data_IF_983989297542
#
_entry.id   IF_983989297542
#
_cell.length_a   1.000
_cell.length_b   1.000
_cell.length_c   1.000
_cell.angle_alpha   90.00
_cell.angle_beta   90.00
_cell.angle_gamma   90.00
#
_symmetry.space_group_name_H-M   'P 1'
#
loop_
_entity.id
_entity.type
_entity.pdbx_description
1 polymer ?
#
# COMPACT_ATOMS: atom_id res chain seq x y z
N UNK A 1 16.37 9.36 -0.69
CA UNK A 1 16.83 8.76 -1.37
C UNK A 1 18.26 9.90 -2.19
N UNK A 2 17.77 10.69 -2.77
CA UNK A 2 18.25 11.78 -3.46
C UNK A 2 19.53 13.00 -3.08
N UNK A 3 19.40 13.15 -2.13
CA UNK A 3 20.19 13.43 -1.30
C UNK A 3 21.37 12.71 -0.89
N UNK A 4 21.40 11.60 -0.53
CA UNK A 4 22.34 10.48 -0.44
C UNK A 4 23.13 10.28 -1.22
N UNK A 5 22.64 10.34 -2.42
CA UNK A 5 23.30 10.15 -4.09
C UNK A 5 23.87 11.62 -4.16
N UNK A 6 23.50 12.74 -4.48
CA UNK A 6 24.26 13.89 -4.41
C UNK A 6 25.29 14.55 -3.53
N UNK A 7 25.18 13.51 -2.01
CA UNK A 7 26.71 13.64 -1.18
C UNK A 7 27.51 12.80 -1.84
N UNK A 8 27.25 11.66 -1.67
CA UNK A 8 28.27 10.44 -2.50
C UNK A 8 28.54 10.83 -3.36
N UNK A 9 28.26 11.27 -4.55
CA UNK A 9 28.84 12.11 -5.62
C UNK A 9 30.05 13.52 -5.10
N UNK A 10 29.53 14.34 -4.37
CA UNK A 10 30.22 15.28 -4.27
C UNK A 10 31.38 15.01 -2.98
N UNK A 11 31.87 13.76 -2.29
CA UNK A 11 32.32 13.11 -1.59
C UNK A 11 33.10 12.21 -1.93
N UNK A 12 32.81 11.79 -3.76
CA UNK A 12 33.61 11.25 -4.35
C UNK A 12 34.85 12.13 -5.17
N UNK A 13 34.20 13.24 -5.37
CA UNK A 13 34.53 13.91 -5.75
C UNK A 13 35.87 15.12 -5.22
N UNK A 14 35.81 14.77 -3.61
CA UNK A 14 36.33 15.76 -2.79
C UNK A 14 35.86 17.02 -2.65
N UNK A 15 34.41 17.00 -3.16
CA UNK A 15 33.52 18.01 -2.64
C UNK A 15 32.35 18.04 -1.24
N UNK A 16 31.87 19.16 -0.57
CA UNK A 16 31.22 18.79 0.03
C UNK A 16 29.95 19.33 -0.35
N UNK A 17 28.76 18.73 -0.12
CA UNK A 17 27.51 18.59 -0.16
C UNK A 17 26.23 18.96 0.97
N UNK A 18 25.77 20.26 0.78
CA UNK A 18 24.88 20.76 2.10
C UNK A 18 23.38 21.48 1.11
N UNK A 19 22.33 20.73 0.83
CA UNK A 19 21.19 21.25 0.62
C UNK A 19 20.45 22.06 1.35
N UNK A 20 19.87 23.48 0.69
CA UNK A 20 19.11 24.38 1.25
C UNK A 20 17.85 24.42 2.12
N UNK A 21 17.60 23.98 3.08
CA UNK A 21 15.96 24.21 3.44
C UNK A 21 15.28 25.24 3.98
N UNK A 22 14.17 25.42 3.95
CA UNK A 22 13.16 26.60 4.24
C UNK A 22 12.53 26.11 5.80
N UNK A 23 13.25 27.53 6.90
CA UNK A 23 13.10 27.27 8.04
C UNK A 23 11.70 28.54 8.50
N UNK A 24 11.09 28.18 9.15
CA UNK A 24 10.30 29.16 9.69
C UNK A 24 10.99 29.63 10.97
N UNK A 25 11.40 30.55 11.20
CA UNK A 25 12.41 31.41 12.18
C UNK A 25 11.67 32.47 12.67
N UNK A 26 11.12 32.53 14.14
CA UNK A 26 10.71 33.30 15.17
C UNK A 26 11.16 34.16 15.35
N UNK A 27 11.19 35.89 15.02
CA UNK A 27 12.05 36.89 15.59
C UNK A 27 11.86 37.03 17.09
N UNK A 28 12.86 36.85 18.05
CA UNK A 28 13.09 36.83 19.71
C UNK A 28 12.03 38.28 19.88
N UNK A 29 12.55 39.34 19.40
CA UNK A 29 12.06 40.85 19.60
C UNK A 29 11.35 41.03 18.90
N UNK A 30 10.48 40.59 17.53
CA UNK A 30 9.26 41.32 16.94
C UNK A 30 8.26 40.81 16.40
N UNK A 31 8.53 39.56 17.10
CA UNK A 31 7.28 37.78 17.06
C UNK A 31 7.28 37.50 15.81
N UNK A 32 7.91 38.48 14.58
CA UNK A 32 7.45 38.02 13.34
C UNK A 32 8.15 36.29 12.69
N UNK A 33 7.63 35.93 12.09
CA UNK A 33 7.79 34.87 11.34
C UNK A 33 8.95 34.53 10.05
N UNK A 34 10.20 35.09 9.84
CA UNK A 34 10.70 35.21 8.58
C UNK A 34 10.59 33.77 7.85
N UNK A 35 11.06 33.50 6.87
CA UNK A 35 11.80 32.19 6.24
C UNK A 35 12.86 32.22 5.46
N UNK A 36 13.85 31.40 6.26
CA UNK A 36 15.22 31.75 5.97
C UNK A 36 15.81 30.43 4.79
N UNK A 37 16.29 30.61 4.21
CA UNK A 37 16.98 29.12 3.62
C UNK A 37 18.25 28.94 4.51
N UNK A 38 17.89 27.88 4.73
CA UNK A 38 19.35 26.86 5.77
C UNK A 38 19.83 25.94 5.34
N UNK A 39 21.40 25.88 5.64
CA UNK A 39 21.78 24.52 5.14
C UNK A 39 21.32 23.38 6.18
N UNK A 40 21.00 21.91 5.33
CA UNK A 40 20.75 20.88 5.93
C UNK A 40 21.88 20.03 5.96
N UNK A 41 22.43 19.53 6.62
CA UNK A 41 23.30 18.44 7.25
C UNK A 41 22.44 16.92 6.43
N UNK A 42 22.89 16.15 5.50
CA UNK A 42 22.05 15.23 5.30
C UNK A 42 22.98 14.11 6.13
N UNK A 43 22.26 13.44 6.83
CA UNK A 43 22.35 12.47 7.41
C UNK A 43 22.65 11.36 6.68
N UNK A 44 24.26 11.47 6.43
CA UNK A 44 24.43 9.57 5.59
C UNK A 44 24.53 8.47 6.72
N UNK A 45 24.21 7.81 5.95
CA UNK A 45 23.68 6.34 6.10
C UNK A 45 24.53 5.10 5.32
N UNK A 46 25.69 5.55 4.83
CA UNK A 46 27.02 4.56 4.71
C UNK A 46 27.74 4.92 4.96
N UNK A 47 28.90 4.16 5.06
CA UNK A 47 30.20 4.68 5.22
C UNK A 47 31.29 3.83 4.68
N UNK A 48 32.60 3.93 4.61
CA UNK A 48 33.83 3.40 4.35
C UNK A 48 34.36 2.74 6.20
N UNK A 49 34.61 1.53 5.94
CA UNK A 49 35.08 1.10 6.59
C UNK A 49 36.92 1.06 6.95
N UNK A 50 37.48 1.09 7.88
CA UNK A 50 39.05 1.01 8.31
C UNK A 50 39.49 0.18 7.30
N UNK A 51 39.10 -1.16 6.58
CA UNK A 51 39.33 -1.69 6.00
C UNK A 51 38.85 -1.33 4.12
N UNK A 52 38.16 -0.64 4.26
CA UNK A 52 37.86 0.24 2.86
C UNK A 52 37.13 -0.74 2.40
N UNK A 53 36.26 -0.91 2.82
CA UNK A 53 34.60 -1.66 2.39
C UNK A 53 33.42 -0.42 2.32
N UNK A 54 32.59 -0.48 1.26
CA UNK A 54 31.53 0.47 1.84
C UNK A 54 30.44 -0.45 2.20
N UNK A 55 29.84 0.66 3.26
CA UNK A 55 28.60 -0.31 3.74
C UNK A 55 27.70 -0.03 3.69
N UNK A 56 26.06 0.27 3.99
CA UNK A 56 24.94 0.66 4.23
C UNK A 56 24.44 0.59 5.87
N UNK A 57 23.91 1.39 6.37
CA UNK A 57 22.95 1.20 7.31
C UNK A 57 21.74 1.46 7.43
N UNK A 58 20.61 0.34 7.48
CA UNK A 58 19.50 0.59 7.45
C UNK A 58 18.91 1.40 8.45
N UNK A 59 18.02 2.25 8.51
CA UNK A 59 17.48 2.96 9.65
C UNK A 59 15.74 2.62 9.52
N UNK A 60 15.45 2.38 10.72
CA UNK A 60 13.92 2.59 10.80
C UNK A 60 13.18 4.05 11.76
N UNK A 61 13.61 5.36 11.25
CA UNK A 61 12.84 6.80 11.61
C UNK A 61 14.47 6.72 12.22
N UNK A 62 14.76 7.23 13.21
CA UNK A 62 16.55 7.73 13.82
C UNK A 62 16.94 6.07 14.69
N UNK A 63 16.65 5.09 14.37
CA UNK A 63 16.93 4.08 14.87
C UNK A 63 17.92 3.26 13.83
N UNK A 64 19.10 2.49 14.13
CA UNK A 64 19.56 1.63 13.17
C UNK A 64 19.03 0.43 13.77
N UNK A 65 18.83 -0.10 12.53
CA UNK A 65 18.46 -1.76 12.52
C UNK A 65 19.47 -2.84 12.37
N UNK A 66 19.93 -3.38 13.68
CA UNK A 66 20.07 -5.14 13.36
C UNK A 66 19.74 -6.30 12.91
N UNK A 67 20.49 -6.72 11.93
CA UNK A 67 20.08 -7.80 11.02
C UNK A 67 20.09 -9.21 11.82
N UNK A 68 21.26 -8.83 12.90
CA UNK A 68 21.86 -10.12 14.18
C UNK A 68 22.28 -9.32 14.66
N UNK A 69 22.38 -9.93 16.21
CA UNK A 69 23.59 -9.40 17.09
C UNK A 69 24.90 -8.97 16.56
N UNK A 70 24.67 -7.77 16.37
CA UNK A 70 26.22 -6.56 16.62
C UNK A 70 26.11 -6.66 14.55
N UNK A 71 24.85 -6.73 14.67
CA UNK A 71 25.36 -6.71 12.63
C UNK A 71 24.89 -6.00 12.14
N UNK A 72 24.81 -4.48 12.09
CA UNK A 72 23.73 -3.52 11.63
C UNK A 72 24.25 -2.75 10.24
N UNK A 73 25.06 -3.52 9.11
CA UNK A 73 25.75 -2.87 8.27
C UNK A 73 25.59 -3.79 6.99
N UNK A 74 25.12 -3.48 5.48
CA UNK A 74 25.46 -4.42 4.79
C UNK A 74 26.43 -4.16 3.79
N UNK A 75 27.50 -4.77 3.90
CA UNK A 75 28.75 -4.17 2.64
C UNK A 75 28.26 -4.17 1.34
N UNK A 76 28.66 -3.62 0.63
CA UNK A 76 28.30 -3.18 -0.95
C UNK A 76 29.28 -3.98 -1.52
N UNK A 77 29.18 -4.76 -1.81
CA UNK A 77 30.26 -5.56 -2.79
C UNK A 77 30.23 -5.06 -4.14
N UNK A 78 29.54 -4.69 -4.61
CA UNK A 78 29.25 -5.08 -5.72
C UNK A 78 27.93 -4.07 -6.38
N UNK A 79 28.52 -3.37 -7.94
CA UNK A 79 27.01 -2.87 -8.09
C UNK A 79 25.93 -3.93 -8.38
N UNK A 80 25.18 -3.05 -9.93
CA UNK A 80 23.93 -3.61 -10.07
C UNK A 80 24.79 -4.91 -10.75
N UNK A 81 24.17 -6.33 -10.29
CA UNK A 81 25.30 -7.74 -11.20
C UNK A 81 24.71 -7.93 -12.72
N UNK A 82 25.35 -7.84 -13.43
CA UNK A 82 25.34 -7.62 -14.91
C UNK A 82 24.61 -9.33 -15.52
N UNK A 83 23.37 -9.41 -16.12
CA UNK A 83 23.16 -10.63 -16.56
C UNK A 83 23.14 -10.15 -18.18
N UNK A 84 23.84 -10.80 -18.89
CA UNK A 84 23.82 -11.63 -20.32
C UNK A 84 22.73 -11.25 -20.91
N UNK A 85 22.49 -10.28 -22.05
CA UNK A 85 21.08 -9.70 -22.76
C UNK A 85 19.91 -9.60 -22.15
N UNK A 86 20.03 -9.01 -20.68
CA UNK A 86 19.53 -8.41 -19.70
C UNK A 86 19.78 -7.20 -19.22
N UNK A 87 21.21 -7.16 -18.28
CA UNK A 87 21.38 -6.15 -18.06
C UNK A 87 23.35 -5.77 -18.06
N UNK A 88 23.37 -5.04 -19.13
CA UNK A 88 25.08 -4.57 -19.73
C UNK A 88 26.09 -3.45 -19.23
N UNK A 89 27.00 -3.94 -19.17
CA UNK A 89 27.85 -2.35 -19.49
C UNK A 89 27.76 -2.38 -21.09
N UNK A 90 27.61 -1.00 -21.24
CA UNK A 90 27.96 -0.14 -22.43
C UNK A 90 29.36 -0.48 -22.70
N UNK A 91 29.81 -0.72 -23.93
CA UNK A 91 31.05 -0.63 -24.75
C UNK A 91 31.43 -0.35 -25.99
N UNK A 92 32.73 0.43 -26.40
CA UNK A 92 32.74 0.88 -27.44
C UNK A 92 32.26 -0.55 -28.99
N UNK A 93 32.37 -1.38 -28.44
CA UNK A 93 31.70 -2.74 -29.46
C UNK A 93 30.05 -2.94 -29.63
N UNK A 94 29.84 -2.91 -28.36
CA UNK A 94 28.33 -2.51 -28.21
C UNK A 94 27.48 -1.59 -28.47
N UNK A 95 28.33 -0.61 -28.88
CA UNK A 95 27.76 1.07 -29.50
C UNK A 95 28.03 1.19 -30.76
N UNK A 96 28.73 0.16 -31.80
CA UNK A 96 29.14 0.10 -32.91
C UNK A 96 28.11 0.36 -33.67
N UNK A 97 28.10 0.91 -35.43
CA UNK A 97 27.08 1.04 -36.04
C UNK A 97 26.55 -0.62 -36.12
N UNK A 98 25.22 -1.14 -36.39
CA UNK A 98 24.28 -2.08 -36.11
C UNK A 98 24.77 -2.90 -34.94
N UNK A 99 25.05 -2.73 -33.97
CA UNK A 99 24.88 -3.40 -32.57
C UNK A 99 23.81 -3.11 -31.62
N UNK A 100 23.29 -3.69 -30.79
CA UNK A 100 22.45 -3.45 -29.94
C UNK A 100 22.48 -2.27 -28.84
N UNK A 101 23.51 -1.53 -28.95
CA UNK A 101 23.80 -0.37 -28.02
C UNK A 101 24.04 0.31 -28.62
N UNK A 102 23.82 0.56 -30.29
CA UNK A 102 24.34 2.00 -31.15
C UNK A 102 23.62 3.41 -30.80
N UNK A 103 22.05 3.21 -30.46
CA UNK A 103 21.56 4.52 -30.11
C UNK A 103 21.54 4.73 -28.72
N UNK A 104 22.26 4.29 -27.74
CA UNK A 104 23.48 4.45 -26.42
C UNK A 104 24.57 4.96 -26.44
N UNK A 105 25.36 5.06 -27.79
CA UNK A 105 26.85 5.92 -27.85
C UNK A 105 26.97 7.26 -27.53
N UNK A 106 27.98 6.91 -26.71
CA UNK A 106 28.16 8.30 -25.67
C UNK A 106 28.08 8.19 -24.32
N UNK A 107 27.25 7.13 -23.96
CA UNK A 107 27.55 6.59 -22.36
C UNK A 107 28.08 5.02 -21.80
N UNK A 108 29.74 4.98 -23.00
CA UNK A 108 30.21 3.88 -22.40
C UNK A 108 30.75 3.67 -21.22
N UNK A 109 30.40 2.57 -20.66
CA UNK A 109 30.80 2.84 -18.84
C UNK A 109 29.52 2.71 -18.19
N UNK A 110 28.35 2.88 -18.85
CA UNK A 110 27.09 3.03 -18.04
C UNK A 110 26.39 1.73 -18.22
N UNK A 111 25.31 1.51 -17.35
CA UNK A 111 24.69 0.62 -17.16
C UNK A 111 23.46 0.31 -18.59
N UNK A 112 23.44 -0.43 -19.04
CA UNK A 112 22.33 -0.68 -20.06
C UNK A 112 21.28 -1.37 -19.54
N UNK A 113 19.67 -1.49 -19.46
CA UNK A 113 19.07 -2.41 -19.00
C UNK A 113 17.71 -2.94 -20.16
N UNK A 114 17.32 -3.98 -20.77
CA UNK A 114 16.69 -4.54 -21.65
C UNK A 114 15.28 -4.23 -20.64
N UNK A 115 14.93 -3.82 -20.56
CA UNK A 115 13.49 -3.37 -20.26
C UNK A 115 12.26 -2.74 -21.04
N UNK A 116 10.96 -2.49 -20.59
CA UNK A 116 9.95 -1.69 -20.64
C UNK A 116 10.65 0.10 -21.20
N UNK A 117 10.21 0.58 -22.23
CA UNK A 117 11.20 1.84 -22.80
C UNK A 117 10.83 2.83 -22.04
N UNK A 118 10.03 2.68 -21.24
CA UNK A 118 8.96 3.75 -20.50
C UNK A 118 8.61 4.96 -21.28
N UNK A 119 7.63 6.44 -20.30
CA UNK A 119 7.02 7.05 -21.15
C UNK A 119 7.66 7.92 -22.31
N UNK A 120 8.50 8.17 -22.19
CA UNK A 120 9.60 8.95 -23.02
C UNK A 120 9.83 8.63 -24.41
N UNK A 121 8.84 7.14 -24.80
CA UNK A 121 8.54 6.58 -26.07
C UNK A 121 7.28 6.55 -26.46
N UNK A 122 6.33 7.05 -25.77
CA UNK A 122 5.16 7.48 -26.02
C UNK A 122 4.86 9.04 -26.10
N UNK A 123 4.95 9.38 -27.81
CA UNK A 123 3.91 10.52 -27.75
C UNK A 123 2.78 10.73 -27.85
N UNK A 124 2.44 10.10 -28.16
CA UNK A 124 0.18 9.74 -28.25
C UNK A 124 -0.04 8.38 -27.73
N UNK A 125 -0.03 8.66 -26.48
CA UNK A 125 -1.25 7.40 -25.81
C UNK A 125 -1.91 6.41 -26.10
N UNK A 126 -2.46 7.05 -27.27
CA UNK A 126 -3.76 6.17 -27.89
C UNK A 126 -3.08 5.74 -29.25
N UNK A 127 -2.21 5.94 -29.50
CA UNK A 127 -1.56 5.07 -30.91
C UNK A 127 -0.03 4.12 -30.84
N UNK A 128 0.73 5.16 -29.70
CA UNK A 128 2.04 4.30 -29.39
C UNK A 128 1.83 3.30 -28.92
N UNK A 129 2.92 2.55 -28.74
CA UNK A 129 3.75 1.46 -28.08
C UNK A 129 4.87 1.59 -27.74
N UNK A 130 5.62 1.78 -26.40
CA UNK A 130 6.51 1.98 -26.52
C UNK A 130 7.10 0.72 -26.46
N UNK A 131 6.93 -0.57 -26.41
CA UNK A 131 7.65 -1.76 -26.89
C UNK A 131 8.76 -1.66 -25.52
N UNK A 132 9.52 -3.45 -25.42
CA UNK A 132 10.96 -3.82 -24.97
C UNK A 132 11.96 -3.75 -25.92
N UNK A 133 13.38 -2.59 -24.82
CA UNK A 133 14.36 -2.20 -25.61
C UNK A 133 15.64 -2.17 -24.60
N UNK A 134 16.85 -2.12 -25.26
CA UNK A 134 17.99 -1.65 -24.46
C UNK A 134 17.54 0.00 -23.79
N UNK A 135 17.52 0.69 -22.53
CA UNK A 135 17.69 1.61 -21.88
C UNK A 135 18.92 2.08 -20.92
N UNK A 136 19.41 3.36 -20.88
CA UNK A 136 20.13 3.39 -19.92
C UNK A 136 19.66 2.78 -18.52
N UNK A 137 20.46 2.27 -17.60
CA UNK A 137 19.69 1.73 -16.41
C UNK A 137 19.40 3.02 -15.45
N UNK A 138 19.57 4.15 -15.64
CA UNK A 138 19.59 5.43 -15.37
C UNK A 138 18.22 5.84 -15.41
N UNK A 139 17.57 5.57 -16.37
CA UNK A 139 16.25 6.18 -17.02
C UNK A 139 15.52 4.92 -16.74
N UNK A 140 15.85 3.90 -16.41
CA UNK A 140 14.49 2.72 -16.00
C UNK A 140 13.21 3.47 -14.97
N UNK A 141 12.02 2.89 -15.52
CA UNK A 141 10.61 3.28 -14.69
C UNK A 141 9.93 1.84 -14.92
N UNK A 142 8.74 2.07 -13.93
CA UNK A 142 8.49 1.37 -13.29
C UNK A 142 7.12 1.21 -14.38
N UNK A 143 6.31 -0.12 -14.87
CA UNK A 143 5.71 -0.39 -16.08
C UNK A 143 3.98 0.30 -15.42
N UNK A 144 4.16 1.36 -15.67
CA UNK A 144 3.12 2.16 -15.48
C UNK A 144 3.15 4.19 -15.53
N UNK A 145 2.07 4.58 -15.73
CA UNK A 145 1.40 5.80 -15.70
C UNK A 145 2.77 7.07 -15.76
N UNK A 146 3.39 7.73 -16.08
CA UNK A 146 4.20 8.91 -15.50
C UNK A 146 3.51 9.87 -14.16
N UNK A 147 2.11 9.89 -14.08
CA UNK A 147 1.66 10.49 -13.09
C UNK A 147 1.78 9.72 -12.03
N UNK A 148 1.89 8.85 -12.27
CA UNK A 148 1.96 7.36 -10.85
C UNK A 148 2.84 7.42 -10.06
N UNK A 149 2.89 8.40 -8.58
CA UNK A 149 3.39 8.58 -8.01
C UNK A 149 4.11 7.05 -7.47
N UNK A 150 5.45 6.64 -7.17
CA UNK A 150 5.75 5.87 -5.86
C UNK A 150 5.31 5.97 -4.66
N UNK A 151 4.55 5.36 -4.03
CA UNK A 151 3.69 5.78 -2.83
C UNK A 151 4.48 6.28 -1.47
N UNK A 152 4.30 7.19 -0.88
CA UNK A 152 5.37 7.90 0.00
C UNK A 152 5.49 7.18 1.62
N UNK A 153 5.49 5.12 1.37
CA UNK A 153 5.43 4.58 2.45
C UNK A 153 6.66 3.56 1.86
N UNK A 154 7.01 2.69 2.84
CA UNK A 154 7.95 1.74 2.47
C UNK A 154 7.30 0.53 2.02
N UNK A 155 7.91 -0.02 1.10
CA UNK A 155 7.27 -1.15 0.47
C UNK A 155 7.25 -2.73 0.85
N UNK A 156 8.46 -3.07 1.95
CA UNK A 156 7.36 -4.15 2.84
C UNK A 156 6.63 -4.19 3.84
N UNK A 157 5.26 -4.88 3.79
CA UNK A 157 5.28 -5.74 2.76
C UNK A 157 4.22 -5.00 2.09
N UNK A 158 3.78 -5.93 0.78
CA UNK A 158 2.90 -5.68 -0.18
C UNK A 158 1.65 -5.29 0.60
N UNK A 159 1.02 -3.84 0.32
CA UNK A 159 -0.47 -3.45 0.91
C UNK A 159 -1.53 -4.49 -0.26
N UNK A 160 -1.53 -4.11 -1.54
CA UNK A 160 -2.48 -4.65 -2.39
C UNK A 160 -2.27 -6.42 -1.98
N UNK A 161 -1.46 -6.68 -2.01
CA UNK A 161 -0.93 -8.43 -2.08
C UNK A 161 -2.07 -8.79 -0.21
N UNK A 162 -2.01 -7.48 0.43
CA UNK A 162 -2.92 -7.95 1.72
C UNK A 162 -4.14 -7.81 2.03
N UNK A 163 -4.37 -6.67 1.25
CA UNK A 163 -5.72 -6.23 0.90
C UNK A 163 -6.25 -6.86 0.24
N UNK A 164 -6.21 -7.36 -1.16
CA UNK A 164 -7.03 -8.67 -2.13
C UNK A 164 -7.03 -9.62 -1.25
N UNK A 165 -5.86 -10.12 -0.70
CA UNK A 165 -6.18 -11.67 0.49
C UNK A 165 -7.15 -11.09 1.36
N UNK A 166 -7.44 -10.19 1.95
CA UNK A 166 -8.41 -9.86 2.99
C UNK A 166 -9.81 -9.97 2.59
N UNK A 167 -9.74 -9.48 1.33
CA UNK A 167 -10.99 -9.45 0.71
C UNK A 167 -11.63 -10.72 0.36
N UNK A 168 -10.76 -11.24 -0.74
CA UNK A 168 -11.51 -12.95 -1.21
C UNK A 168 -11.56 -13.41 0.22
N UNK A 169 -10.93 -13.81 1.31
CA UNK A 169 -11.34 -14.58 2.53
C UNK A 169 -12.58 -13.97 3.04
N UNK A 170 -12.71 -12.54 3.22
CA UNK A 170 -14.36 -12.52 3.70
C UNK A 170 -15.65 -12.59 2.74
N UNK A 171 -15.16 -12.46 1.20
CA UNK A 171 -16.17 -12.71 0.26
C UNK A 171 -16.28 -14.60 0.54
N UNK A 172 -15.31 -15.43 0.54
CA UNK A 172 -15.14 -16.98 1.02
C UNK A 172 -16.10 -16.79 2.18
N UNK A 173 -16.19 -16.13 3.31
CA UNK A 173 -16.90 -16.56 4.24
C UNK A 173 -18.38 -16.07 4.60
N UNK A 174 -18.52 -14.38 3.51
CA UNK A 174 -19.91 -14.36 3.11
C UNK A 174 -20.38 -15.00 1.89
N UNK A 175 -20.03 -15.49 1.04
CA UNK A 175 -20.77 -16.43 0.72
C UNK A 175 -20.88 -17.82 0.67
N UNK A 176 -19.97 -18.61 1.68
CA UNK A 176 -20.21 -19.66 2.09
C UNK A 176 -19.22 -20.65 1.10
N UNK A 177 -18.82 -20.33 0.00
CA UNK A 177 -17.71 -20.40 -0.91
C UNK A 177 -16.44 -20.01 -1.49
N UNK A 178 -15.36 -20.39 -1.85
CA UNK A 178 -14.62 -19.72 -2.05
C UNK A 178 -14.42 -19.33 -3.59
N UNK A 179 -15.71 -19.89 -4.28
CA UNK A 179 -15.70 -19.95 -5.70
C UNK A 179 -16.75 -18.81 -6.26
N UNK A 180 -16.37 -17.89 -7.12
CA UNK A 180 -17.33 -16.75 -7.89
C UNK A 180 -19.04 -17.14 -7.69
N UNK A 181 -19.76 -16.59 -7.41
CA UNK A 181 -21.16 -17.11 -7.42
C UNK A 181 -21.14 -17.31 -9.20
N UNK A 182 -22.35 -18.37 -9.85
CA UNK A 182 -21.90 -18.73 -11.28
C UNK A 182 -20.52 -19.35 -11.39
N UNK A 183 -19.98 -19.50 -11.15
CA UNK A 183 -18.45 -20.15 -11.54
C UNK A 183 -17.55 -19.36 -11.88
N UNK A 184 -17.39 -18.21 -12.15
CA UNK A 184 -16.58 -17.88 -12.96
C UNK A 184 -16.48 -16.54 -13.06
N UNK A 185 -15.51 -15.83 -12.26
CA UNK A 185 -15.71 -14.02 -12.38
C UNK A 185 -14.45 -13.92 -13.51
N UNK A 186 -15.50 -12.98 -14.35
CA UNK A 186 -14.46 -12.81 -15.87
C UNK A 186 -14.25 -11.04 -15.86
N UNK A 187 -13.13 -10.64 -16.37
CA UNK A 187 -13.04 -9.62 -16.49
C UNK A 187 -11.90 -9.41 -18.28
N UNK A 188 -13.08 -8.86 -19.13
CA UNK A 188 -12.04 -8.34 -20.55
C UNK A 188 -11.48 -6.83 -20.85
N UNK A 189 -10.40 -7.04 -20.93
CA UNK A 189 -9.55 -5.90 -21.63
C UNK A 189 -9.79 -5.66 -22.79
N UNK A 190 -10.54 -5.12 -23.32
CA UNK A 190 -10.89 -4.98 -25.05
C UNK A 190 -9.59 -4.38 -25.87
N UNK A 191 -9.53 -4.80 -26.85
CA UNK A 191 -8.29 -4.39 -27.56
C UNK A 191 -8.09 -2.61 -27.85
N UNK A 192 -7.06 -2.17 -27.32
CA UNK A 192 -6.91 -0.59 -27.93
C UNK A 192 -7.63 0.58 -27.04
N UNK A 193 -8.36 -0.62 -25.81
CA UNK A 193 -9.39 0.40 -24.75
C UNK A 193 -9.46 0.31 -23.35
N UNK A 194 -8.52 -0.20 -22.86
CA UNK A 194 -7.85 -0.43 -21.89
C UNK A 194 -6.76 -0.05 -21.02
N UNK A 195 -5.55 0.40 -22.24
CA UNK A 195 -4.63 0.69 -21.42
C UNK A 195 -4.54 2.32 -21.74
N UNK A 196 -3.63 2.95 -20.96
CA UNK A 196 -4.20 4.57 -20.83
C UNK A 196 -2.65 5.28 -20.60
N UNK A 197 -1.75 4.70 -21.19
CA UNK A 197 -0.25 5.30 -20.97
C UNK A 197 0.23 4.82 -22.00
N UNK A 198 -0.30 3.50 -23.29
CA UNK A 198 0.35 3.18 -24.22
C UNK A 198 -0.93 2.27 -25.12
N UNK A 199 -0.83 2.33 -26.19
CA UNK A 199 -1.97 1.71 -26.79
C UNK A 199 -1.93 0.13 -26.24
N UNK A 200 -3.36 -0.32 -26.39
CA UNK A 200 -3.34 -1.76 -26.26
C UNK A 200 -4.51 -2.03 -25.11
N UNK A 201 -4.06 -3.58 -24.90
CA UNK A 201 -4.12 -4.50 -25.44
C UNK A 201 -4.24 -4.92 -26.77
N UNK A 202 -3.07 -5.24 -27.58
CA UNK A 202 -3.44 -5.50 -29.36
C UNK A 202 -4.33 -6.60 -29.66
N UNK A 203 -4.89 -7.22 -28.45
CA UNK A 203 -6.43 -7.75 -29.22
C UNK A 203 -7.05 -7.86 -27.35
N UNK A 204 -8.22 -8.29 -27.82
CA UNK A 204 -9.04 -8.67 -26.46
C UNK A 204 -8.86 -9.58 -25.60
N UNK A 205 -7.97 -9.07 -24.28
CA UNK A 205 -7.40 -10.20 -23.01
C UNK A 205 -8.87 -10.34 -21.91
N UNK A 206 -9.15 -11.85 -22.63
CA UNK A 206 -10.48 -12.12 -21.12
C UNK A 206 -9.39 -12.90 -20.11
N UNK A 207 -9.77 -12.24 -18.65
CA UNK A 207 -9.12 -12.63 -17.35
C UNK A 207 -10.27 -13.47 -16.86
N UNK A 208 -10.10 -14.65 -16.43
CA UNK A 208 -11.19 -15.58 -15.70
C UNK A 208 -10.45 -15.95 -14.14
N UNK A 209 -11.23 -16.11 -13.22
CA UNK A 209 -10.98 -16.92 -11.98
C UNK A 209 -11.87 -17.40 -11.66
N UNK A 210 -11.53 -18.62 -11.22
CA UNK A 210 -12.69 -19.64 -10.74
C UNK A 210 -13.16 -19.03 -8.81
N UNK A 211 -11.70 -18.80 -8.33
CA UNK A 211 -11.81 -18.07 -7.21
C UNK A 211 -11.63 -16.79 -6.50
N UNK A 212 -12.07 -16.41 -5.60
CA UNK A 212 -11.45 -15.66 -4.85
C UNK A 212 -10.01 -15.07 -4.83
N UNK A 213 -9.54 -16.17 -4.63
CA UNK A 213 -8.16 -16.35 -4.42
C UNK A 213 -7.52 -16.31 -5.24
N UNK A 214 -8.12 -16.89 -6.37
CA UNK A 214 -7.22 -16.46 -8.05
C UNK A 214 -7.20 -15.20 -8.10
N UNK A 215 -8.22 -14.27 -7.92
CA UNK A 215 -8.67 -12.79 -8.44
C UNK A 215 -7.49 -12.17 -7.67
N UNK A 216 -7.52 -12.42 -6.08
CA UNK A 216 -6.69 -11.68 -4.96
C UNK A 216 -5.08 -11.81 -5.75
N UNK A 217 -4.80 -13.26 -6.00
CA UNK A 217 -3.41 -13.30 -6.79
C UNK A 217 -2.79 -12.80 -7.91
N UNK A 218 -4.23 -12.68 -8.62
CA UNK A 218 -3.32 -11.83 -9.96
C UNK A 218 -3.39 -10.82 -9.37
N UNK A 219 -4.02 -10.03 -8.54
CA UNK A 219 -4.07 -8.78 -8.25
C UNK A 219 -2.65 -8.54 -7.17
N UNK A 220 -2.46 -9.37 -6.53
CA UNK A 220 -0.96 -9.46 -6.20
C UNK A 220 0.55 -9.66 -7.06
N UNK A 221 0.04 -10.58 -7.98
CA UNK A 221 1.06 -10.67 -9.30
C UNK A 221 1.09 -9.06 -10.17
N UNK A 222 0.36 -8.48 -10.23
CA UNK A 222 0.33 -7.03 -10.75
C UNK A 222 1.25 -6.12 -10.35
N UNK A 223 1.26 -6.20 -8.71
CA UNK A 223 2.87 -5.33 -8.72
C UNK A 223 3.66 -5.83 -9.08
N UNK A 224 4.10 -7.01 -9.03
CA UNK A 224 5.59 -7.31 -9.54
C UNK A 224 5.48 -7.46 -11.02
N UNK A 225 4.58 -7.52 -11.59
CA UNK A 225 4.91 -6.80 -13.13
C UNK A 225 4.58 -5.39 -13.61
N UNK A 226 4.19 -4.68 -12.81
CA UNK A 226 3.86 -2.86 -13.02
C UNK A 226 5.27 -2.81 -12.10
N UNK A 227 6.27 -3.54 -11.87
CA UNK A 227 7.78 -3.11 -11.18
C UNK A 227 7.83 -2.19 -10.32
N UNK A 228 6.44 -2.24 -9.07
CA UNK A 228 6.69 -1.45 -7.94
C UNK A 228 7.03 -2.01 -6.60
N UNK A 229 6.79 -3.57 -6.88
CA UNK A 229 7.30 -4.65 -5.91
C UNK A 229 8.30 -5.69 -6.32
N UNK A 230 8.99 -5.91 -5.39
CA UNK A 230 9.76 -6.87 -5.49
C UNK A 230 9.14 -8.43 -5.00
N UNK A 231 8.98 -9.95 -5.45
CA UNK A 231 8.57 -10.87 -5.21
C UNK A 231 8.68 -11.31 -3.51
N UNK A 232 9.60 -11.05 -3.31
CA UNK A 232 9.60 -11.21 -1.45
C UNK A 232 8.31 -10.02 -0.54
N UNK A 233 8.41 -8.94 -1.53
CA UNK A 233 7.03 -8.17 -0.36
C UNK A 233 5.87 -9.00 -0.48
N UNK A 234 5.16 -9.74 -1.33
CA UNK A 234 3.68 -10.32 -1.71
C UNK A 234 3.40 -11.55 -1.14
N UNK A 235 4.31 -12.65 -0.53
CA UNK A 235 3.69 -14.08 0.60
C UNK A 235 3.49 -13.29 1.51
N UNK A 236 4.23 -12.40 2.26
CA UNK A 236 4.12 -12.19 3.78
C UNK A 236 3.22 -11.06 3.41
N UNK A 237 2.66 -10.33 2.32
CA UNK A 237 1.29 -9.30 2.62
C UNK A 237 0.34 -9.91 2.73
N UNK A 238 0.27 -11.34 1.29
CA UNK A 238 -0.77 -12.44 1.82
C UNK A 238 -1.46 -13.19 3.39
N UNK A 239 -0.22 -13.46 3.91
CA UNK A 239 -0.23 -14.26 4.73
C UNK A 239 -0.59 -13.45 6.03
N UNK A 240 -0.58 -11.95 5.70
CA UNK A 240 -0.93 -10.72 6.71
C UNK A 240 -2.47 -10.80 6.77
N UNK A 241 -3.08 -10.40 5.04
CA UNK A 241 -3.99 -10.39 4.79
C UNK A 241 -5.28 -11.24 5.25
N UNK A 242 -4.91 -11.97 5.30
CA UNK A 242 -5.73 -13.35 5.97
C UNK A 242 -6.26 -13.27 7.19
N UNK A 243 -5.23 -13.22 8.02
CA UNK A 243 -5.24 -12.60 9.80
C UNK A 243 -5.97 -11.45 9.90
N UNK A 244 -5.40 -10.77 8.53
CA UNK A 244 -6.40 -9.39 8.37
C UNK A 244 -7.95 -9.68 8.36
N UNK A 245 -8.70 -10.34 7.83
CA UNK A 245 -9.66 -10.44 7.54
C UNK A 245 -10.64 -11.39 8.30
N UNK A 246 -9.80 -12.41 8.83
CA UNK A 246 -10.40 -13.55 10.37
C UNK A 246 -10.96 -12.21 11.47
N UNK A 247 -9.75 -11.55 11.35
CA UNK A 247 -10.29 -10.24 12.63
C UNK A 247 -11.14 -9.21 12.31
N UNK A 248 -11.38 -8.93 11.02
CA UNK A 248 -12.29 -7.84 10.55
C UNK A 248 -13.85 -8.58 10.58
N UNK A 249 -13.49 -9.93 10.27
CA UNK A 249 -14.94 -10.91 9.97
C UNK A 249 -15.84 -10.59 11.37
N UNK A 250 -14.54 -11.54 12.08
CA UNK A 250 -15.01 -11.60 13.76
C UNK A 250 -15.22 -10.58 14.59
N UNK A 251 -15.02 -9.00 14.23
CA UNK A 251 -15.69 -7.67 15.04
C UNK A 251 -17.08 -7.72 13.98
N UNK A 252 -17.43 -7.96 13.01
CA UNK A 252 -18.20 -7.53 12.26
C UNK A 252 -19.27 -8.29 12.68
N UNK A 253 -19.32 -10.02 12.89
CA UNK A 253 -19.75 -10.58 13.31
C UNK A 253 -20.17 -10.13 14.61
N UNK A 254 -19.51 -9.69 15.35
CA UNK A 254 -19.80 -9.38 17.06
C UNK A 254 -21.12 -8.13 16.96
N UNK A 255 -20.52 -7.40 15.90
CA UNK A 255 -21.25 -5.62 15.84
C UNK A 255 -22.62 -6.21 15.15
N UNK A 256 -22.86 -6.82 13.97
CA UNK A 256 -23.93 -6.94 13.51
C UNK A 256 -24.86 -8.25 14.37
N UNK A 257 -24.50 -9.00 14.77
CA UNK A 257 -25.50 -10.40 15.73
C UNK A 257 -25.55 -9.57 17.21
N UNK A 258 -24.87 -8.13 17.48
CA UNK A 258 -25.60 -7.64 18.53
C UNK A 258 -26.67 -6.71 18.50
N UNK A 259 -27.45 -7.00 19.25
CA UNK A 259 -29.19 -6.04 19.01
C UNK A 259 -28.39 -4.43 19.65
N UNK A 260 -28.80 -3.57 18.91
CA UNK A 260 -27.98 -2.43 18.52
C UNK A 260 -29.19 -1.70 19.79
N UNK A 261 -27.81 -0.96 20.96
CA UNK A 261 -28.64 -0.49 22.23
C UNK A 261 -29.12 -1.37 23.31
N UNK A 262 -28.51 -1.02 24.88
CA UNK A 262 -28.33 -1.13 25.76
C UNK A 262 -29.81 -0.18 26.88
N UNK A 263 -30.30 0.61 25.66
CA UNK A 263 -31.52 1.37 26.19
C UNK A 263 -32.73 0.39 26.79
N UNK A 264 -32.85 -0.82 26.41
CA UNK A 264 -33.89 -1.98 26.61
C UNK A 264 -33.46 -2.65 28.06
N UNK A 265 -32.43 -2.20 28.64
CA UNK A 265 -31.84 -3.00 29.99
C UNK A 265 -31.59 -2.07 31.15
N UNK A 266 -33.10 -2.10 30.98
CA UNK A 266 -33.73 -1.15 32.39
C UNK A 266 -33.14 -1.42 33.81
N UNK A 267 -32.83 -2.33 33.99
CA UNK A 267 -32.48 -3.00 35.87
C UNK A 267 -30.71 -3.02 35.59
N UNK A 268 -30.35 -2.56 34.56
CA UNK A 268 -28.75 -2.38 34.54
C UNK A 268 -27.76 -3.56 34.32
N UNK A 269 -28.37 -4.92 34.18
CA UNK A 269 -27.89 -6.25 34.37
C UNK A 269 -27.00 -6.55 33.82
N UNK A 270 -26.68 -5.79 32.18
CA UNK A 270 -25.82 -6.24 30.97
C UNK A 270 -27.28 -7.59 30.40
N UNK A 271 -28.69 -7.56 30.11
CA UNK A 271 -28.89 -7.94 29.15
C UNK A 271 -30.57 -7.47 29.25
N UNK A 272 -30.96 -7.48 28.48
CA UNK A 272 -32.48 -7.50 28.25
C UNK A 272 -33.15 -8.67 28.66
N UNK A 273 -33.89 -8.56 29.52
CA UNK A 273 -34.92 -9.83 29.65
C UNK A 273 -36.08 -9.78 30.34
N UNK A 274 -37.12 -10.35 31.23
CA UNK A 274 -38.07 -10.99 31.69
C UNK A 274 -37.72 -9.74 32.82
N UNK A 275 -37.24 -9.53 33.51
CA UNK A 275 -36.94 -8.75 34.30
C UNK A 275 -37.43 -6.78 33.83
N UNK A 276 -36.53 -7.21 32.60
CA UNK A 276 -36.86 -5.49 31.37
C UNK A 276 -38.34 -5.16 31.49
N UNK A 277 -38.53 -6.18 30.90
CA UNK A 277 -40.19 -6.58 30.43
C UNK A 277 -40.81 -6.40 31.33
N UNK A 278 -40.67 -6.54 32.88
CA UNK A 278 -41.22 -6.45 34.18
C UNK A 278 -41.41 -4.58 34.45
N UNK A 279 -40.47 -4.33 34.21
CA UNK A 279 -39.99 -2.60 34.33
C UNK A 279 -40.50 -1.78 33.56
N UNK A 280 -40.73 -2.14 32.02
CA UNK A 280 -41.46 -1.64 30.93
C UNK A 280 -42.86 -1.96 31.04
N UNK A 281 -43.16 -2.84 31.75
CA UNK A 281 -44.75 -3.05 31.93
C UNK A 281 -45.32 -2.20 33.23
N UNK A 282 -44.64 -2.23 34.22
CA UNK A 282 -44.53 -1.43 35.42
C UNK A 282 -45.12 0.68 34.82
N UNK A 283 -44.18 0.53 34.25
CA UNK A 283 -44.46 2.29 33.72
C UNK A 283 -45.12 2.30 32.64
N UNK A 284 -46.03 1.76 31.99
CA UNK A 284 -47.17 1.70 31.02
C UNK A 284 -48.10 2.86 30.94
N UNK A 285 -48.02 4.06 30.45
CA UNK A 285 -48.47 4.87 30.07
C UNK A 285 -47.77 6.32 29.96
N UNK A 286 -48.53 7.38 30.13
CA UNK A 286 -47.47 8.52 29.99
C UNK A 286 -46.58 8.62 30.86
N UNK A 287 -45.26 9.27 30.64
CA UNK A 287 -44.25 9.45 31.18
C UNK A 287 -43.91 10.66 31.97
N UNK A 288 -44.34 10.22 33.35
CA UNK A 288 -44.56 10.72 34.84
C UNK A 288 -43.14 11.10 35.31
N UNK A 289 -42.30 9.63 35.48
CA UNK A 289 -41.53 9.79 36.89
C UNK A 289 -40.63 8.50 36.56
N UNK A 290 -40.36 8.11 35.06
CA UNK A 290 -39.72 6.92 34.31
C UNK A 290 -38.87 7.09 33.27
N UNK A 291 -38.26 7.86 32.52
CA UNK A 291 -37.51 8.23 31.29
C UNK A 291 -37.19 7.78 30.70
N UNK A 292 -36.90 6.22 31.66
CA UNK A 292 -35.87 5.24 30.74
C UNK A 292 -36.37 3.98 30.02
N UNK A 293 -37.52 4.00 30.41
CA UNK A 293 -38.53 2.71 29.55
C UNK A 293 -39.34 3.47 28.49
N UNK A 294 -39.32 4.76 28.40
CA UNK A 294 -39.73 5.26 27.10
C UNK A 294 -38.08 5.26 26.06
N UNK A 295 -38.40 4.04 25.46
CA UNK A 295 -37.61 3.81 24.42
C UNK A 295 -37.23 4.48 23.63
N UNK A 296 -38.26 5.03 22.82
CA UNK A 296 -38.36 5.82 21.00
C UNK A 296 -38.60 7.33 21.70
N UNK A 297 -38.54 7.61 22.71
CA UNK A 297 -38.77 8.95 23.51
C UNK A 297 -39.78 9.89 23.23
N UNK A 298 -41.27 9.21 23.02
CA UNK A 298 -42.45 9.47 22.63
C UNK A 298 -43.31 10.72 23.21
N UNK A 299 -42.92 10.23 24.75
CA UNK A 299 -43.35 10.74 26.11
C UNK A 299 -44.59 9.74 26.61
N UNK A 300 -44.59 8.43 26.18
CA UNK A 300 -45.08 7.32 26.34
C UNK A 300 -44.80 6.13 26.19
N UNK A 301 -44.75 4.94 27.50
CA UNK A 301 -44.37 3.99 27.54
C UNK A 301 -45.66 2.93 26.87
N UNK A 302 -45.72 2.52 25.85
CA UNK A 302 -46.34 1.77 25.11
C UNK A 302 -46.00 0.51 24.25
N UNK A 303 -46.90 0.24 23.43
CA UNK A 303 -46.84 -1.04 22.03
C UNK A 303 -45.37 -0.47 21.47
N UNK A 304 -45.01 0.29 21.19
CA UNK A 304 -43.44 1.29 20.16
C UNK A 304 -42.76 0.77 21.21
N UNK A 305 -42.59 0.92 22.34
CA UNK A 305 -41.34 0.65 22.96
C UNK A 305 -41.11 -0.69 23.40
N UNK A 306 -42.24 -1.70 23.79
CA UNK A 306 -42.19 -2.93 24.10
C UNK A 306 -42.00 -3.74 22.77
N UNK A 307 -41.96 -3.31 21.24
CA UNK A 307 -41.29 -3.67 20.22
C UNK A 307 -40.45 -3.64 19.90
N UNK A 308 -39.68 -1.99 20.58
CA UNK A 308 -37.70 -1.93 20.62
C UNK A 308 -37.36 -3.10 21.74
N UNK A 309 -37.61 -3.23 23.17
CA UNK A 309 -37.28 -4.22 23.90
C UNK A 309 -37.19 -5.39 23.24
N UNK A 310 -38.53 -5.95 22.92
CA UNK A 310 -38.48 -7.40 22.51
C UNK A 310 -37.24 -7.31 21.06
N UNK A 311 -37.43 -6.57 20.32
CA UNK A 311 -35.92 -6.41 19.49
C UNK A 311 -34.55 -6.43 19.88
N UNK A 312 -34.42 -6.11 21.29
CA UNK A 312 -33.07 -6.38 22.08
C UNK A 312 -32.85 -7.43 23.18
N UNK A 313 -34.06 -8.02 22.84
CA UNK A 313 -33.87 -9.32 23.98
C UNK A 313 -32.54 -10.15 23.40
N UNK A 314 -32.28 -10.22 25.11
CA UNK A 314 -30.54 -10.96 25.15
C UNK A 314 -29.65 -10.49 25.87
N UNK A 315 -28.42 -10.79 25.88
CA UNK A 315 -27.66 -10.12 26.27
C UNK A 315 -26.96 -8.58 25.99
N UNK A 316 -26.62 -7.79 26.66
CA UNK A 316 -26.40 -6.38 25.97
C UNK A 316 -24.67 -6.41 26.17
N UNK A 317 -24.13 -5.70 25.18
CA UNK A 317 -23.05 -5.51 24.85
C UNK A 317 -22.68 -4.02 24.22
N UNK A 318 -21.55 -3.64 25.19
CA UNK A 318 -20.85 -2.44 25.02
C UNK A 318 -19.73 -2.23 23.76
#
# INVERSE_FOLDING_TARGET
>A
MHHQIQLAQALSRGESYAPLRLRSVKDKHTQEVKQLELPMRVRQWWFITESGQVVLQVKYGSKVLDFSKGKNSIEVTDGIHLIPNEIELITAETTAPGQRHEHLKGNEGSIAIKAWRGPYSINNPQTDVAGVGWILGKQWWPYQRPTFVTPPFAGYTSGHSSFSRSAAHVLELLTGSKYFPGGLGIFTATQNQYLVFEDGPSTNVTLQFASYYDAADQSALSRIWGGIHPPFDDMPGRAMGKQVAKRAWARARELWNTPASCDADLDGSGSTGGEDLGILLAAWGPVLDHPAADLNGDGVVGGADLGLMLAAWGPCVH
#
